data_IF_888925293863
#
_entry.id   IF_888925293863
#
_cell.length_a   1.000
_cell.length_b   1.000
_cell.length_c   1.000
_cell.angle_alpha   90.00
_cell.angle_beta   90.00
_cell.angle_gamma   90.00
#
_symmetry.space_group_name_H-M   'P 1'
#
loop_
_entity.id
_entity.type
_entity.pdbx_description
1 polymer ?
#
# COMPACT_ATOMS: atom_id res chain seq x y z
N UNK A 1 70.85 35.57 7.51
CA UNK A 1 69.14 35.74 7.79
C UNK A 1 68.16 34.59 7.36
N UNK A 2 67.76 34.00 8.78
CA UNK A 2 67.11 32.90 8.15
C UNK A 2 65.72 33.21 7.62
N UNK A 3 65.41 32.54 6.87
CA UNK A 3 63.83 32.52 6.09
C UNK A 3 63.18 31.28 6.72
N UNK A 4 62.12 32.11 7.64
CA UNK A 4 61.27 31.04 7.27
C UNK A 4 59.74 31.07 6.65
N UNK A 5 59.73 29.72 5.86
CA UNK A 5 58.76 29.39 5.41
C UNK A 5 57.62 28.85 6.08
N UNK A 6 55.98 29.93 5.87
CA UNK A 6 54.81 29.72 6.56
C UNK A 6 54.08 28.76 5.78
N UNK A 7 54.44 27.52 6.00
CA UNK A 7 52.81 26.37 5.47
C UNK A 7 51.81 26.62 6.13
N UNK A 8 50.88 27.21 5.36
CA UNK A 8 49.61 27.31 5.63
C UNK A 8 48.99 25.99 5.09
N UNK A 9 48.38 25.66 6.11
CA UNK A 9 47.94 23.75 6.42
C UNK A 9 46.14 24.42 6.16
N UNK A 10 45.45 24.83 4.95
CA UNK A 10 44.28 24.73 4.97
C UNK A 10 43.78 23.35 5.21
N UNK A 11 42.81 23.62 6.55
CA UNK A 11 41.98 22.76 7.22
C UNK A 11 40.84 22.46 6.23
N UNK A 12 40.51 21.59 5.42
CA UNK A 12 39.15 21.49 4.72
C UNK A 12 38.69 20.43 5.69
N UNK A 13 37.59 21.34 6.63
CA UNK A 13 36.38 20.85 6.98
C UNK A 13 35.34 20.02 6.17
N UNK A 14 35.55 18.83 5.47
CA UNK A 14 34.80 18.15 4.88
C UNK A 14 33.42 18.11 5.76
N UNK A 15 32.26 18.76 4.69
CA UNK A 15 30.87 18.09 5.88
C UNK A 15 30.41 16.34 4.76
N UNK A 16 30.54 15.78 5.98
CA UNK A 16 29.96 14.45 6.16
C UNK A 16 28.87 14.48 4.89
N UNK A 17 28.77 14.11 3.91
CA UNK A 17 27.89 13.66 3.18
C UNK A 17 27.12 12.31 3.91
N UNK A 18 25.71 12.60 4.40
CA UNK A 18 25.03 11.78 4.93
C UNK A 18 24.12 11.45 3.62
N UNK A 19 25.09 10.23 3.11
CA UNK A 19 24.26 9.40 1.73
C UNK A 19 22.75 9.06 2.65
N UNK A 20 21.76 9.41 1.88
CA UNK A 20 20.31 9.06 2.12
C UNK A 20 19.99 7.46 1.77
N UNK A 21 20.56 6.43 2.62
CA UNK A 21 20.39 5.54 2.33
C UNK A 21 19.06 5.29 1.46
N UNK A 22 19.33 4.30 -0.08
CA UNK A 22 18.15 4.44 -0.91
C UNK A 22 17.00 3.39 -0.47
N UNK A 23 16.13 4.04 0.13
CA UNK A 23 14.81 3.59 0.62
C UNK A 23 14.48 2.42 -0.61
N UNK A 24 14.41 1.17 0.37
CA UNK A 24 14.66 0.20 -0.63
C UNK A 24 12.69 -0.56 -1.30
N UNK A 25 13.29 -0.11 -2.61
CA UNK A 25 12.01 0.13 -2.89
C UNK A 25 11.47 -1.54 -3.34
N UNK A 26 12.18 -1.93 -3.92
CA UNK A 26 12.45 -4.04 -3.45
C UNK A 26 13.29 -4.57 -2.24
N UNK A 27 12.64 -5.66 -1.67
CA UNK A 27 13.23 -6.11 -1.02
C UNK A 27 14.62 -7.09 -1.42
N UNK A 28 15.71 -7.35 -0.62
CA UNK A 28 16.73 -8.00 -0.48
C UNK A 28 16.39 -9.53 -1.02
N UNK A 29 16.66 -10.02 -2.30
CA UNK A 29 16.27 -11.61 -2.37
C UNK A 29 16.89 -12.49 -1.61
N UNK A 30 18.26 -11.94 -1.15
CA UNK A 30 19.03 -12.87 -0.11
C UNK A 30 18.17 -12.70 1.39
N UNK A 31 17.58 -11.76 2.13
CA UNK A 31 17.11 -11.36 3.13
C UNK A 31 15.24 -11.47 3.03
N UNK A 32 15.12 -11.32 2.17
CA UNK A 32 13.62 -11.79 1.95
C UNK A 32 13.24 -12.51 0.83
N UNK A 33 13.37 -13.98 0.20
CA UNK A 33 13.50 -14.64 -0.57
C UNK A 33 11.49 -14.42 -0.98
N UNK A 34 10.65 -14.42 0.10
CA UNK A 34 9.55 -14.71 0.00
C UNK A 34 8.67 -16.33 0.68
N UNK A 35 9.24 -16.47 1.75
CA UNK A 35 8.37 -17.84 2.80
C UNK A 35 7.13 -17.64 2.55
N UNK A 36 6.61 -18.84 2.34
CA UNK A 36 5.42 -19.13 2.50
C UNK A 36 4.42 -20.07 3.35
N UNK A 37 3.31 -20.23 4.06
CA UNK A 37 2.75 -21.49 4.90
C UNK A 37 2.50 -22.81 3.75
N UNK A 38 2.57 -23.77 4.50
CA UNK A 38 1.56 -24.35 3.74
C UNK A 38 0.26 -24.73 3.85
N UNK A 39 -0.20 -24.11 2.45
CA UNK A 39 -1.87 -23.56 2.49
C UNK A 39 -2.25 -24.06 1.41
N UNK A 40 -3.73 -24.35 0.72
CA UNK A 40 -4.15 -24.08 -0.43
C UNK A 40 -4.76 -22.88 -0.69
N UNK A 41 -5.07 -22.52 -1.69
CA UNK A 41 -6.45 -21.31 -2.73
C UNK A 41 -7.27 -21.36 -1.34
N UNK A 42 -7.96 -22.67 -1.01
CA UNK A 42 -9.03 -23.06 -0.46
C UNK A 42 -9.08 -21.91 1.05
N UNK A 43 -7.69 -22.07 1.50
CA UNK A 43 -7.61 -22.03 2.99
C UNK A 43 -7.56 -20.35 2.82
N UNK A 44 -6.63 -19.58 2.14
CA UNK A 44 -6.26 -18.57 2.06
C UNK A 44 -7.61 -17.73 1.95
N UNK A 45 -8.21 -18.23 0.99
CA UNK A 45 -10.15 -17.81 0.77
C UNK A 45 -10.27 -17.63 1.73
N UNK A 46 -10.50 -18.33 2.64
CA UNK A 46 -11.26 -18.30 3.55
C UNK A 46 -11.58 -17.15 4.18
N UNK A 47 -12.76 -16.68 4.47
CA UNK A 47 -12.88 -15.15 5.35
C UNK A 47 -12.28 -15.14 6.71
N UNK A 48 -11.34 -14.63 6.42
CA UNK A 48 -10.90 -14.17 8.04
C UNK A 48 -9.31 -14.67 7.83
N UNK A 49 -8.99 -15.29 7.30
CA UNK A 49 -7.66 -16.47 7.10
C UNK A 49 -6.48 -15.70 7.71
N UNK A 50 -6.33 -14.02 7.03
CA UNK A 50 -5.09 -13.33 7.16
C UNK A 50 -5.22 -12.97 8.51
N UNK A 51 -6.31 -12.74 9.15
CA UNK A 51 -6.78 -12.49 10.28
C UNK A 51 -6.17 -13.12 11.75
N UNK A 52 -6.56 -14.59 11.30
CA UNK A 52 -5.67 -15.21 12.08
C UNK A 52 -4.50 -16.02 12.26
N UNK A 53 -3.84 -15.52 11.57
CA UNK A 53 -2.28 -15.88 11.23
C UNK A 53 -1.57 -14.79 11.16
N UNK A 54 -1.73 -13.37 11.47
CA UNK A 54 -1.41 -11.97 11.21
C UNK A 54 -0.22 -11.78 12.20
N UNK A 55 0.12 -12.46 13.45
CA UNK A 55 0.75 -12.12 14.37
C UNK A 55 2.07 -12.32 14.16
N UNK A 56 2.97 -10.92 14.41
CA UNK A 56 4.63 -10.82 13.79
C UNK A 56 4.85 -10.00 15.34
N UNK A 57 5.24 -10.67 15.92
CA UNK A 57 6.05 -10.38 17.25
C UNK A 57 6.84 -9.03 17.00
N UNK A 58 6.63 -8.13 17.71
CA UNK A 58 7.84 -7.06 17.70
C UNK A 58 9.32 -7.14 17.48
N UNK A 59 10.05 -8.07 18.48
CA UNK A 59 11.54 -8.40 18.50
C UNK A 59 11.49 -8.97 16.75
N UNK A 60 10.46 -9.95 16.11
CA UNK A 60 11.21 -10.02 14.92
C UNK A 60 10.70 -8.85 14.10
N UNK A 61 10.36 -8.09 14.01
CA UNK A 61 10.19 -6.60 12.89
C UNK A 61 10.98 -6.31 13.62
N UNK A 62 11.96 -5.90 15.13
CA UNK A 62 13.03 -5.14 15.21
C UNK A 62 14.22 -5.98 14.69
N UNK A 63 14.47 -6.98 14.37
CA UNK A 63 15.20 -7.87 13.94
C UNK A 63 15.49 -7.82 12.32
N UNK A 64 13.88 -7.50 11.64
CA UNK A 64 14.03 -7.38 10.08
C UNK A 64 14.74 -5.49 10.23
N UNK A 65 14.41 -5.03 10.80
CA UNK A 65 14.83 -3.10 10.66
C UNK A 65 16.49 -3.25 10.42
N UNK A 66 17.06 -4.32 11.49
CA UNK A 66 18.00 -4.44 11.76
C UNK A 66 18.93 -5.19 10.73
N UNK A 67 18.46 -6.42 10.23
CA UNK A 67 19.12 -7.16 8.89
C UNK A 67 19.00 -6.19 7.44
N UNK A 68 18.42 -4.95 7.41
CA UNK A 68 18.45 -4.13 6.48
C UNK A 68 19.13 -2.93 7.26
N UNK A 69 19.88 -2.85 7.72
CA UNK A 69 20.74 -2.09 8.17
C UNK A 69 20.16 -0.30 8.70
N UNK A 70 18.43 -0.35 9.23
CA UNK A 70 17.92 0.69 9.38
C UNK A 70 17.93 0.39 11.16
N UNK A 71 18.83 1.49 11.53
CA UNK A 71 19.21 1.74 13.12
C UNK A 71 18.04 2.89 13.50
N UNK A 72 17.49 3.73 12.63
CA UNK A 72 16.76 4.90 13.24
C UNK A 72 15.98 5.47 11.85
N UNK A 73 14.30 4.84 12.24
CA UNK A 73 13.45 5.42 11.18
C UNK A 73 12.20 6.52 12.05
N UNK A 74 11.47 7.30 11.26
CA UNK A 74 10.48 7.93 12.24
C UNK A 74 9.01 7.49 12.01
N UNK A 75 7.91 7.73 12.47
CA UNK A 75 7.06 6.64 12.50
C UNK A 75 5.88 6.98 11.29
N UNK A 76 5.64 6.06 10.54
CA UNK A 76 5.36 6.00 8.93
C UNK A 76 6.52 6.40 7.95
N UNK A 77 7.07 6.46 8.33
CA UNK A 77 8.52 5.79 6.97
C UNK A 77 8.44 4.34 6.66
N UNK A 78 8.26 3.54 7.16
CA UNK A 78 8.68 2.10 7.07
C UNK A 78 7.27 1.39 8.02
N UNK A 79 6.69 0.15 6.95
CA UNK A 79 6.08 -0.80 7.74
C UNK A 79 6.85 -2.06 7.59
N UNK A 80 7.16 -2.99 8.70
CA UNK A 80 7.81 -4.40 8.59
C UNK A 80 6.83 -4.75 7.48
N UNK A 81 6.45 -5.44 6.98
CA UNK A 81 5.64 -5.80 6.03
C UNK A 81 5.77 -7.35 5.01
N UNK A 82 4.71 -7.99 4.28
CA UNK A 82 5.40 -9.06 4.07
C UNK A 82 5.79 -9.55 2.68
N UNK A 83 6.51 -9.67 2.21
CA UNK A 83 6.92 -9.72 0.44
C UNK A 83 5.56 -10.33 -0.21
N UNK A 84 4.78 -11.66 0.25
CA UNK A 84 3.84 -12.07 -0.43
C UNK A 84 3.23 -12.06 1.24
N UNK A 85 1.97 -11.71 0.50
CA UNK A 85 0.96 -10.78 1.87
C UNK A 85 0.56 -12.56 2.39
N UNK A 86 -0.14 -12.09 3.57
CA UNK A 86 -0.92 -13.36 4.18
C UNK A 86 -2.28 -13.46 3.08
N UNK A 87 -2.66 -12.40 2.30
CA UNK A 87 -4.13 -13.34 1.93
C UNK A 87 -3.58 -14.25 0.83
N UNK A 88 -2.41 -14.56 0.71
CA UNK A 88 -1.86 -15.22 -0.65
C UNK A 88 -0.68 -16.19 0.14
N UNK A 89 -1.15 -16.69 1.58
CA UNK A 89 -0.75 -17.99 1.93
C UNK A 89 1.55 -17.18 2.47
N UNK A 90 2.04 -15.85 2.04
CA UNK A 90 3.05 -15.62 2.90
C UNK A 90 3.41 -16.23 4.49
N UNK A 91 4.79 -16.36 4.59
CA UNK A 91 4.62 -16.86 6.78
C UNK A 91 5.12 -15.57 6.89
N UNK A 92 4.80 -15.66 8.56
CA UNK A 92 5.56 -14.28 9.10
C UNK A 92 7.42 -14.68 9.61
N UNK A 93 7.70 -15.27 8.75
CA UNK A 93 9.08 -15.66 9.10
C UNK A 93 9.92 -14.45 8.26
N UNK A 94 10.91 -14.18 9.01
CA UNK A 94 11.86 -13.14 8.68
C UNK A 94 12.56 -13.16 7.14
N UNK A 95 12.27 -14.49 6.68
CA UNK A 95 12.36 -14.69 5.16
C UNK A 95 11.14 -14.10 4.35
N UNK A 96 9.96 -13.67 4.86
CA UNK A 96 8.94 -13.53 4.13
C UNK A 96 8.85 -11.77 4.61
N UNK A 97 9.65 -11.45 5.67
CA UNK A 97 9.61 -9.74 6.18
C UNK A 97 10.53 -8.90 5.88
N UNK A 98 10.51 -7.45 5.28
CA UNK A 98 10.99 -6.46 4.83
C UNK A 98 10.33 -4.96 5.09
N UNK A 99 11.45 -4.39 5.06
CA UNK A 99 11.04 -2.63 5.39
C UNK A 99 10.49 -1.96 4.51
N UNK A 100 9.03 -2.16 4.44
CA UNK A 100 8.39 -1.47 3.03
C UNK A 100 8.45 0.15 3.42
N UNK A 101 8.67 1.28 2.68
CA UNK A 101 8.66 2.59 2.63
C UNK A 101 7.25 2.47 2.49
N UNK A 102 6.63 3.78 2.94
CA UNK A 102 5.75 4.79 2.53
C UNK A 102 5.91 5.76 1.58
N UNK A 103 6.95 6.04 1.80
CA UNK A 103 8.10 7.52 0.65
C UNK A 103 8.15 7.09 0.00
N UNK A 104 8.92 6.48 -1.04
CA UNK A 104 8.87 6.20 -2.03
C UNK A 104 7.77 6.47 -2.98
N UNK A 105 8.77 7.09 -4.26
CA UNK A 105 7.24 7.10 -5.19
C UNK A 105 7.92 6.69 -6.92
N UNK A 106 6.89 6.17 -7.32
CA UNK A 106 5.29 5.81 -7.09
C UNK A 106 4.65 4.84 -6.26
N UNK A 107 5.93 3.85 -6.69
CA UNK A 107 6.32 2.47 -6.10
C UNK A 107 6.12 2.61 -4.02
N UNK A 108 5.60 2.21 -3.31
CA UNK A 108 5.24 2.46 -1.84
C UNK A 108 3.99 1.14 -1.17
N UNK A 109 4.00 1.38 -0.04
CA UNK A 109 3.35 0.37 0.47
C UNK A 109 2.05 0.45 -0.08
N UNK A 110 1.21 1.37 -0.27
CA UNK A 110 -0.25 2.13 -0.69
C UNK A 110 -0.37 1.17 -2.14
N UNK A 111 0.35 1.42 -3.28
CA UNK A 111 0.84 0.69 -4.46
C UNK A 111 0.74 -1.28 -4.18
N UNK A 112 1.76 -1.21 -3.32
CA UNK A 112 1.47 -3.09 -3.18
C UNK A 112 0.63 -3.30 -2.23
N UNK A 113 -0.03 -2.99 -1.71
CA UNK A 113 -1.45 -3.72 -1.35
C UNK A 113 -2.54 -3.55 -2.43
N UNK A 114 -2.28 -2.77 -3.69
CA UNK A 114 -3.63 -3.07 -4.57
C UNK A 114 -3.27 -4.02 -5.62
N UNK A 115 -1.97 -4.64 -5.22
CA UNK A 115 -1.05 -5.46 -6.24
C UNK A 115 -1.88 -7.00 -5.14
N UNK A 116 -1.26 -6.81 -4.08
CA UNK A 116 -1.93 -8.23 -3.39
C UNK A 116 -3.59 -7.93 -3.28
N UNK A 117 -4.47 -7.31 -2.99
CA UNK A 117 -5.46 -7.22 -3.23
C UNK A 117 -6.21 -7.89 -4.30
N UNK A 118 -5.46 -7.64 -5.40
CA UNK A 118 -5.43 -7.95 -7.02
C UNK A 118 -5.37 -9.50 -7.01
N UNK A 119 -3.85 -9.84 -6.51
CA UNK A 119 -3.77 -11.70 -6.76
C UNK A 119 -4.43 -11.90 -6.15
N UNK A 120 -4.87 -11.65 -4.73
CA UNK A 120 -5.88 -12.56 -3.90
C UNK A 120 -7.19 -12.81 -4.62
N UNK A 121 -7.95 -11.37 -5.41
CA UNK A 121 -9.15 -11.56 -6.27
C UNK A 121 -8.67 -12.59 -7.42
N UNK A 122 -8.09 -12.67 -8.18
CA UNK A 122 -7.65 -13.77 -9.09
C UNK A 122 -7.88 -15.13 -8.67
N UNK A 123 -6.70 -15.39 -7.41
CA UNK A 123 -6.81 -16.68 -6.57
C UNK A 123 -7.99 -17.00 -6.12
N UNK A 124 -9.09 -16.35 -5.62
CA UNK A 124 -9.96 -16.58 -4.93
C UNK A 124 -11.01 -16.71 -5.95
N UNK A 125 -11.20 -16.35 -7.59
CA UNK A 125 -12.00 -16.49 -8.81
C UNK A 125 -11.64 -17.48 -9.39
N UNK A 126 -10.23 -18.34 -9.46
CA UNK A 126 -9.32 -19.20 -10.05
C UNK A 126 -9.61 -19.31 -11.35
N UNK A 127 -8.79 -17.52 -11.26
CA UNK A 127 -7.99 -16.40 -12.59
C UNK A 127 -6.91 -17.39 -12.59
N UNK A 128 -6.28 -17.39 -11.12
CA UNK A 128 -4.62 -17.37 -11.36
C UNK A 128 -4.58 -18.59 -9.98
N UNK A 129 -3.39 -19.10 -10.39
CA UNK A 129 -2.81 -20.08 -9.08
C UNK A 129 -2.09 -19.70 -8.38
N UNK A 130 -2.60 -19.94 -7.04
CA UNK A 130 -2.01 -19.64 -5.76
C UNK A 130 -0.38 -19.43 -5.80
N UNK A 131 0.43 -20.63 -6.28
CA UNK A 131 1.84 -20.73 -6.92
C UNK A 131 2.33 -19.61 -7.68
N UNK A 132 1.77 -19.27 -8.85
CA UNK A 132 1.67 -18.64 -9.73
C UNK A 132 1.48 -17.19 -9.42
N UNK A 133 0.89 -16.29 -8.14
CA UNK A 133 0.62 -15.45 -7.90
C UNK A 133 1.76 -15.26 -6.60
N UNK A 134 2.06 -16.27 -5.42
CA UNK A 134 3.32 -16.09 -4.79
C UNK A 134 4.26 -16.19 -5.74
N UNK A 135 4.86 -16.57 -6.93
CA UNK A 135 6.31 -16.85 -7.44
C UNK A 135 6.27 -14.98 -8.16
N UNK A 136 4.96 -14.34 -8.82
CA UNK A 136 4.98 -13.77 -9.18
C UNK A 136 5.41 -11.77 -8.40
N UNK A 137 4.72 -12.08 -7.22
CA UNK A 137 5.01 -11.06 -6.39
C UNK A 137 6.54 -11.00 -5.37
N UNK A 138 6.94 -12.42 -5.25
CA UNK A 138 7.66 -12.45 -4.67
C UNK A 138 9.32 -12.24 -5.79
N UNK A 139 9.19 -12.40 -7.31
CA UNK A 139 10.24 -12.49 -7.88
C UNK A 139 10.48 -10.94 -8.20
N UNK A 140 9.26 -10.33 -8.19
CA UNK A 140 8.78 -8.59 -8.76
C UNK A 140 7.80 -7.94 -8.32
N UNK A 141 7.65 -7.72 -7.52
CA UNK A 141 6.25 -6.86 -7.31
C UNK A 141 6.14 -6.04 -7.77
N UNK A 142 6.98 -4.68 -8.38
CA UNK A 142 6.62 -3.69 -9.40
C UNK A 142 5.90 -4.94 -11.08
N UNK A 143 6.85 -5.33 -11.37
CA UNK A 143 6.31 -6.35 -12.71
C UNK A 143 5.15 -6.68 -12.57
N UNK A 144 4.61 -7.53 -11.34
CA UNK A 144 3.64 -8.22 -11.13
C UNK A 144 2.52 -7.27 -11.39
N UNK A 145 2.50 -6.19 -10.25
CA UNK A 145 1.90 -4.63 -10.40
C UNK A 145 1.07 -4.45 -11.58
N UNK A 146 2.55 -4.16 -12.55
CA UNK A 146 2.14 -3.92 -14.19
C UNK A 146 1.55 -4.63 -14.71
N UNK A 147 1.88 -6.39 -14.36
CA UNK A 147 1.15 -7.11 -15.30
C UNK A 147 -0.42 -7.38 -14.63
N UNK A 148 -0.19 -7.32 -13.37
CA UNK A 148 -2.11 -7.77 -13.01
C UNK A 148 -2.91 -6.22 -12.55
N UNK A 149 -2.38 -5.76 -12.14
CA UNK A 149 -2.87 -4.06 -12.09
C UNK A 149 -2.90 -3.80 -13.29
N UNK A 150 -1.79 -2.90 -13.68
CA UNK A 150 -1.59 -1.82 -14.87
C UNK A 150 -0.82 -1.65 -14.89
N UNK A 151 -0.66 -0.03 -16.06
CA UNK A 151 0.64 0.83 -15.88
C UNK A 151 0.70 1.25 -14.75
N UNK A 152 2.36 1.51 -14.79
CA UNK A 152 2.81 2.42 -13.53
C UNK A 152 1.65 3.93 -13.21
N UNK A 153 1.90 3.11 -11.86
CA UNK A 153 0.69 4.21 -11.30
C UNK A 153 1.62 5.43 -10.71
N UNK A 154 0.30 6.49 -11.71
CA UNK A 154 0.61 7.96 -11.68
C UNK A 154 0.72 8.26 -10.18
N UNK A 155 2.08 8.90 -10.16
CA UNK A 155 2.58 9.05 -8.36
C UNK A 155 1.57 10.04 -8.13
N UNK A 156 1.11 9.59 -6.55
CA UNK A 156 0.07 10.70 -6.11
C UNK A 156 1.07 12.00 -5.70
N UNK A 157 1.04 12.87 -6.98
CA UNK A 157 1.61 14.21 -7.16
C UNK A 157 0.09 14.89 -7.31
N UNK A 158 0.29 15.83 -6.98
CA UNK A 158 -0.82 17.31 -6.94
C UNK A 158 -1.70 17.03 -8.42
N UNK A 159 -2.74 17.24 -8.59
CA UNK A 159 -3.13 17.15 -10.01
C UNK A 159 -2.23 18.76 -10.67
N UNK A 160 -2.11 18.36 -12.31
CA UNK A 160 -1.55 19.09 -13.17
C UNK A 160 -2.56 20.48 -13.03
N UNK A 161 -2.54 21.46 -13.68
CA UNK A 161 -3.38 22.43 -13.68
C UNK A 161 -4.15 22.20 -14.95
N UNK A 162 -4.23 21.58 -15.52
CA UNK A 162 -5.08 21.10 -16.53
C UNK A 162 -6.06 19.63 -15.96
N UNK A 163 -5.69 18.92 -14.95
CA UNK A 163 -6.30 18.24 -14.36
C UNK A 163 -7.33 18.97 -13.10
N UNK A 164 -6.90 19.59 -12.80
CA UNK A 164 -7.10 20.67 -11.96
C UNK A 164 -8.23 21.62 -12.52
N UNK A 165 -8.10 22.11 -13.88
CA UNK A 165 -9.42 22.51 -14.28
C UNK A 165 -10.45 21.97 -14.92
N UNK A 166 -9.87 20.32 -15.11
CA UNK A 166 -11.08 19.97 -15.32
C UNK A 166 -12.12 19.25 -14.61
N UNK A 167 -11.35 18.91 -13.23
CA UNK A 167 -11.70 18.93 -11.70
C UNK A 167 -12.27 19.96 -10.76
N UNK A 168 -11.88 21.31 -11.61
CA UNK A 168 -12.82 22.81 -11.03
C UNK A 168 -13.41 23.44 -11.84
N UNK A 169 -13.77 22.07 -13.01
CA UNK A 169 -15.47 22.69 -13.57
C UNK A 169 -16.06 22.37 -13.13
N UNK A 170 -16.62 23.23 -12.19
CA UNK A 170 -18.19 22.93 -11.05
C UNK A 170 -18.76 22.25 -11.85
N UNK A 171 -18.94 20.72 -11.48
CA UNK A 171 -19.39 19.94 -11.52
C UNK A 171 -20.71 20.33 -10.59
N UNK A 172 -21.27 21.62 -10.92
CA UNK A 172 -22.56 22.01 -10.81
C UNK A 172 -23.89 20.78 -11.34
N UNK A 173 -23.91 19.38 -10.87
CA UNK A 173 -25.05 18.12 -11.48
C UNK A 173 -25.65 18.20 -10.03
N UNK A 174 -26.75 18.82 -10.02
CA UNK A 174 -27.61 18.25 -8.69
C UNK A 174 -27.56 16.82 -9.00
N UNK A 175 -27.42 16.13 -7.93
CA UNK A 175 -27.69 14.60 -7.72
C UNK A 175 -29.27 14.67 -8.24
N UNK A 176 -29.38 13.14 -9.49
CA UNK A 176 -30.02 13.07 -9.97
C UNK A 176 -31.30 12.24 -9.24
N UNK A 177 -32.66 12.83 -8.75
CA UNK A 177 -33.38 12.50 -7.86
C UNK A 177 -33.39 10.89 -7.50
N UNK A 178 -32.90 10.56 -6.47
CA UNK A 178 -33.03 9.02 -6.29
C UNK A 178 -31.80 8.82 -5.86
N UNK A 179 -30.56 9.31 -5.59
CA UNK A 179 -29.08 8.75 -6.13
C UNK A 179 -28.53 8.85 -4.28
N UNK A 180 -27.84 7.94 -4.06
CA UNK A 180 -27.25 7.35 -2.60
C UNK A 180 -25.69 8.01 -2.43
N UNK A 181 -25.41 7.99 -1.22
CA UNK A 181 -24.35 8.14 -1.25
C UNK A 181 -23.66 6.82 -0.77
N UNK A 182 -22.53 6.48 -1.17
CA UNK A 182 -21.90 5.02 -0.25
C UNK A 182 -21.07 5.57 0.02
N UNK A 183 -20.26 4.71 0.96
CA UNK A 183 -18.94 4.39 1.85
C UNK A 183 -18.14 3.37 0.86
N UNK A 184 -17.54 3.05 0.19
CA UNK A 184 -16.33 2.04 -0.24
C UNK A 184 -15.71 1.29 0.84
N UNK A 185 -15.37 1.68 1.82
CA UNK A 185 -15.22 1.29 3.20
C UNK A 185 -15.67 0.34 4.21
N UNK A 186 -17.06 1.01 4.14
CA UNK A 186 -18.05 0.81 5.38
C UNK A 186 -19.16 -0.25 4.36
N UNK A 187 -19.16 -0.16 3.34
CA UNK A 187 -20.00 -0.99 2.93
C UNK A 187 -21.34 -0.46 2.84
N UNK A 188 -21.53 0.81 3.50
CA UNK A 188 -22.67 1.88 3.80
C UNK A 188 -23.50 2.67 2.87
N UNK A 189 -24.59 3.11 2.85
CA UNK A 189 -25.36 4.06 2.14
C UNK A 189 -26.32 4.66 2.99
N UNK A 190 -26.03 5.94 2.16
CA UNK A 190 -27.01 7.08 2.96
C UNK A 190 -28.64 7.68 1.76
N UNK A 191 -29.11 7.92 2.11
CA UNK A 191 -30.22 8.74 1.59
C UNK A 191 -30.04 10.06 1.59
N UNK A 192 -30.66 11.27 0.69
CA UNK A 192 -30.53 12.63 0.47
C UNK A 192 -31.33 12.98 1.69
N UNK A 193 -30.89 14.03 2.27
CA UNK A 193 -31.14 14.27 3.56
C UNK A 193 -30.62 13.92 5.02
N UNK A 194 -30.47 13.03 4.88
CA UNK A 194 -29.24 12.34 6.20
C UNK A 194 -28.10 12.80 6.31
N UNK A 195 -27.61 12.62 7.74
CA UNK A 195 -26.29 13.24 8.52
C UNK A 195 -25.21 13.12 7.46
N UNK A 196 -24.68 11.86 6.76
CA UNK A 196 -23.65 11.56 6.45
C UNK A 196 -23.51 11.72 5.07
N UNK A 197 -25.18 12.08 3.84
CA UNK A 197 -24.80 12.19 2.58
C UNK A 197 -23.83 13.37 2.22
N UNK A 198 -23.18 12.94 1.22
CA UNK A 198 -21.60 13.84 0.62
C UNK A 198 -20.97 14.03 1.77
N UNK A 199 -20.57 13.53 2.41
CA UNK A 199 -20.11 13.94 3.81
C UNK A 199 -18.73 13.18 4.22
N UNK A 200 -18.77 11.81 3.40
CA UNK A 200 -17.78 10.71 3.95
C UNK A 200 -16.53 11.03 3.49
N UNK A 201 -14.69 11.00 3.64
CA UNK A 201 -14.01 11.07 2.44
C UNK A 201 -13.73 10.05 1.46
N UNK A 202 -14.26 8.66 1.54
CA UNK A 202 -14.50 7.73 0.71
C UNK A 202 -15.82 7.48 0.35
N UNK A 203 -16.75 8.09 -0.32
CA UNK A 203 -17.82 8.28 -0.90
C UNK A 203 -18.04 8.06 -2.44
N UNK A 204 -18.97 7.57 -2.87
CA UNK A 204 -19.16 8.09 -4.40
C UNK A 204 -20.64 7.91 -4.47
N UNK A 205 -21.84 8.73 -5.30
CA UNK A 205 -22.67 8.74 -5.36
C UNK A 205 -23.36 7.83 -6.49
N UNK A 206 -23.84 6.72 -6.29
CA UNK A 206 -24.77 5.62 -7.35
C UNK A 206 -26.27 5.70 -7.15
N UNK A 207 -26.67 4.84 -8.25
CA UNK A 207 -28.48 4.64 -7.53
C UNK A 207 -28.52 3.52 -6.56
N UNK A 208 -29.52 3.61 -5.86
CA UNK A 208 -29.82 2.78 -4.77
C UNK A 208 -29.90 0.93 -5.09
N UNK A 209 -30.20 1.02 -6.77
CA UNK A 209 -30.60 -0.44 -6.63
C UNK A 209 -28.66 -0.84 -7.02
N UNK A 210 -27.84 0.21 -7.78
CA UNK A 210 -26.54 -0.33 -8.28
C UNK A 210 -25.95 -0.37 -6.92
N UNK A 211 -26.15 0.27 -5.58
CA UNK A 211 -25.53 -0.06 -4.64
C UNK A 211 -25.92 -1.57 -3.98
N UNK A 212 -27.15 -1.80 -3.83
CA UNK A 212 -27.65 -3.17 -2.97
C UNK A 212 -27.03 -4.33 -4.20
N UNK A 213 -27.03 -3.73 -5.42
CA UNK A 213 -26.31 -5.10 -6.52
C UNK A 213 -24.74 -5.25 -6.31
N UNK A 214 -24.24 -4.20 -5.94
CA UNK A 214 -23.06 -4.39 -5.34
C UNK A 214 -22.83 -4.58 -3.82
N UNK A 215 -23.27 -5.12 -3.39
CA UNK A 215 -23.60 -5.33 -1.48
C UNK A 215 -23.16 -4.31 -0.70
N UNK A 216 -23.90 -3.20 -1.31
CA UNK A 216 -23.81 -1.79 -0.42
C UNK A 216 -25.33 -2.50 0.46
N UNK A 217 -25.14 -1.77 2.13
CA UNK A 217 -26.56 -1.78 2.76
C UNK A 217 -26.76 -1.00 3.13
N UNK A 218 -28.20 -0.34 3.48
CA UNK A 218 -28.55 0.50 4.17
C UNK A 218 -28.04 0.98 5.28
N UNK A 219 -27.59 2.08 5.75
CA UNK A 219 -27.16 2.55 7.34
C UNK A 219 -28.41 2.84 8.00
N UNK A 220 -28.96 1.95 8.45
CA UNK A 220 -30.03 1.93 9.60
C UNK A 220 -29.34 2.39 10.92
N UNK A 221 -30.09 3.35 11.20
CA UNK A 221 -30.31 3.52 12.57
C UNK A 221 -28.59 4.33 12.70
N UNK A 222 -28.25 5.18 12.11
CA UNK A 222 -27.19 6.15 12.40
C UNK A 222 -27.59 7.59 11.37
N UNK A 223 -28.76 8.49 11.90
CA UNK A 223 -29.07 9.75 11.72
C UNK A 223 -29.62 9.89 10.34
N UNK A 224 -31.11 9.40 10.87
CA UNK A 224 -32.17 9.96 10.59
C UNK A 224 -32.35 11.12 10.91
#
# INVERSE_FOLDING_TARGET
MRLIWVVLISLSLGLPLFAQQPQPILPDPRLTPGDVFDVTAGDVCTPGYSRKVRNVPQSVKEEVYREYGITEHHRGEYECDHLISLELGGSNSIKNLWPQSYRTRPWNARVKDRLENRLHELVCSGKLDLKTAQQAIASNWIEAYKKYVGPEPKALGRPSEDERAEMAAPASTPAAAGQVWVNTRSGKYWRPGSRYYGKTKQGKFMSEGEAQKQGFQPAHGTGE
#
